data_IF_420828332587
#
_entry.id   IF_420828332587
#
_cell.length_a   1.000
_cell.length_b   1.000
_cell.length_c   1.000
_cell.angle_alpha   90.00
_cell.angle_beta   90.00
_cell.angle_gamma   90.00
#
_symmetry.space_group_name_H-M   'P 1'
#
loop_
_entity.id
_entity.type
_entity.pdbx_description
1 polymer ?
#
# COMPACT_ATOMS: atom_id res chain seq x y z
N UNK A 1 22.29 -13.32 22.73
CA UNK A 1 21.95 -14.62 21.98
C UNK A 1 21.38 -14.45 20.89
N UNK A 2 22.12 -13.57 19.83
CA UNK A 2 21.21 -13.49 18.71
C UNK A 2 21.13 -14.40 17.42
N UNK A 3 20.05 -14.98 17.31
CA UNK A 3 19.74 -16.08 16.25
C UNK A 3 19.70 -15.41 14.93
N UNK A 4 20.95 -15.48 14.33
CA UNK A 4 21.29 -15.51 12.80
C UNK A 4 20.18 -16.76 12.60
N UNK A 5 19.45 -16.50 12.08
CA UNK A 5 18.58 -17.29 11.18
C UNK A 5 18.91 -16.64 9.68
N UNK A 6 19.87 -18.10 9.01
CA UNK A 6 19.55 -17.87 7.74
C UNK A 6 18.53 -18.00 7.16
N UNK A 7 18.28 -16.81 6.30
CA UNK A 7 16.74 -16.52 5.15
C UNK A 7 17.20 -17.21 4.51
N UNK A 8 16.93 -18.79 4.21
CA UNK A 8 16.52 -19.48 2.63
C UNK A 8 16.18 -18.95 2.16
N UNK A 9 16.46 -18.44 0.51
CA UNK A 9 15.56 -17.89 -0.77
C UNK A 9 14.20 -18.00 -0.05
N UNK A 10 13.32 -17.29 -0.10
CA UNK A 10 11.68 -17.64 -0.29
C UNK A 10 11.73 -17.87 -1.90
N UNK A 11 10.93 -19.03 -1.75
CA UNK A 11 10.34 -19.16 -2.99
C UNK A 11 8.78 -19.23 -3.02
N UNK A 12 7.92 -18.32 -4.25
CA UNK A 12 6.92 -18.18 -4.13
C UNK A 12 5.90 -19.30 -4.60
N UNK A 13 5.05 -20.11 -3.65
CA UNK A 13 4.38 -21.00 -3.41
C UNK A 13 2.44 -20.65 -4.05
N UNK A 14 2.47 -21.11 -5.33
CA UNK A 14 0.87 -21.27 -5.45
C UNK A 14 0.20 -21.22 -4.41
N UNK A 15 -1.12 -19.87 -4.58
CA UNK A 15 -2.14 -19.66 -3.55
C UNK A 15 -2.70 -20.81 -3.15
N UNK A 16 -2.87 -22.00 -3.88
CA UNK A 16 -3.81 -22.87 -3.77
C UNK A 16 -2.55 -24.11 -2.69
N UNK A 17 -1.68 -23.92 -2.28
CA UNK A 17 -1.06 -24.02 -1.07
C UNK A 17 -0.84 -23.59 -0.27
N UNK A 18 -1.65 -22.56 0.41
CA UNK A 18 -1.79 -22.10 1.76
C UNK A 18 -2.40 -23.04 2.49
N UNK A 19 -2.16 -23.40 3.89
CA UNK A 19 -2.31 -24.27 4.72
C UNK A 19 -3.41 -23.82 5.28
N UNK A 20 -4.38 -25.08 5.62
CA UNK A 20 -5.97 -24.70 6.45
C UNK A 20 -5.88 -24.11 7.48
N UNK A 21 -4.91 -24.46 8.39
CA UNK A 21 -4.33 -23.85 9.80
C UNK A 21 -4.09 -22.06 9.84
N UNK A 22 -3.25 -21.92 8.56
CA UNK A 22 -3.29 -20.12 8.10
C UNK A 22 -4.82 -19.55 7.81
N UNK A 23 -5.31 -20.44 6.96
CA UNK A 23 -6.58 -19.83 6.17
C UNK A 23 -7.78 -19.73 7.82
N UNK A 24 -7.93 -20.25 8.32
CA UNK A 24 -8.83 -20.30 9.75
C UNK A 24 -8.45 -19.09 10.78
N UNK A 25 -6.82 -19.07 10.71
CA UNK A 25 -6.39 -18.25 11.45
C UNK A 25 -6.23 -16.88 11.09
N UNK A 26 -6.54 -16.58 10.09
CA UNK A 26 -6.69 -14.93 9.47
C UNK A 26 -7.98 -14.30 10.12
N UNK A 27 -7.74 -12.87 10.46
CA UNK A 27 -8.59 -12.48 10.75
C UNK A 27 -8.58 -10.72 10.68
N UNK A 28 -7.62 -10.41 9.42
CA UNK A 28 -7.18 -9.43 8.78
C UNK A 28 -6.41 -9.36 7.43
N UNK A 29 -7.03 -9.05 6.29
CA UNK A 29 -6.91 -8.74 5.28
C UNK A 29 -5.93 -7.19 4.93
N UNK A 30 -4.72 -7.08 4.74
CA UNK A 30 -3.90 -5.98 4.19
C UNK A 30 -3.63 -5.61 2.93
N UNK A 31 -4.08 -4.84 2.20
CA UNK A 31 -4.06 -5.01 0.84
C UNK A 31 -3.22 -3.54 0.28
N UNK A 32 -2.50 -3.76 -0.46
CA UNK A 32 -2.03 -2.65 -1.55
C UNK A 32 -3.76 -2.05 -2.36
N UNK A 33 -3.52 -0.88 -3.29
CA UNK A 33 -4.80 -0.90 -4.19
C UNK A 33 -3.91 -0.82 -5.65
N UNK A 34 -2.78 -0.41 -6.19
CA UNK A 34 -2.87 0.06 -7.22
C UNK A 34 -2.48 -1.20 -7.83
N UNK A 35 -2.71 -1.98 -8.79
CA UNK A 35 -2.24 -2.93 -9.49
C UNK A 35 -2.34 -4.53 -8.83
N UNK A 36 -3.00 -3.89 -7.45
CA UNK A 36 -3.54 -5.51 -6.57
C UNK A 36 -4.60 -5.56 -6.52
N UNK A 37 -5.85 -4.55 -6.22
CA UNK A 37 -7.42 -4.61 -6.23
C UNK A 37 -7.61 -4.01 -7.42
N UNK A 38 -6.86 -2.98 -8.23
CA UNK A 38 -7.08 -2.47 -9.28
C UNK A 38 -6.65 -3.42 -10.45
N UNK A 39 -7.31 -3.38 -11.79
CA UNK A 39 -6.34 -3.77 -12.80
C UNK A 39 -6.41 -3.14 -14.18
N UNK A 40 -5.17 -2.51 -14.60
CA UNK A 40 -5.49 -1.46 -15.40
C UNK A 40 -6.10 -0.33 -15.30
N UNK A 41 -5.72 0.05 -13.85
CA UNK A 41 -6.43 1.64 -13.10
C UNK A 41 -8.22 1.05 -12.74
N UNK A 42 -8.45 0.63 -13.31
CA UNK A 42 -9.72 -0.04 -13.28
C UNK A 42 -9.97 -0.77 -11.74
N UNK A 43 -11.24 -0.77 -10.86
CA UNK A 43 -11.68 -1.61 -9.75
C UNK A 43 -12.75 -2.79 -10.29
N UNK A 44 -12.30 -3.98 -10.30
CA UNK A 44 -13.51 -4.76 -10.85
C UNK A 44 -14.27 -5.37 -10.06
N UNK A 45 -15.36 -5.33 -10.35
CA UNK A 45 -16.66 -5.25 -9.51
C UNK A 45 -16.04 -6.62 -8.67
N UNK A 46 -15.59 -7.86 -9.13
CA UNK A 46 -15.39 -8.75 -8.12
C UNK A 46 -14.72 -8.53 -6.65
N UNK A 47 -13.66 -7.57 -6.95
CA UNK A 47 -12.99 -7.13 -5.96
C UNK A 47 -14.48 -6.71 -4.73
N UNK A 48 -14.75 -5.45 -4.80
CA UNK A 48 -16.41 -5.16 -4.16
C UNK A 48 -16.95 -6.79 -3.37
N UNK A 49 -17.29 -7.95 -4.29
CA UNK A 49 -17.72 -8.54 -3.78
C UNK A 49 -17.01 -9.56 -3.01
N UNK A 50 -16.07 -9.71 -3.31
CA UNK A 50 -14.67 -10.74 -2.23
C UNK A 50 -14.34 -9.72 -0.93
N UNK A 51 -14.59 -7.91 -0.83
CA UNK A 51 -14.55 -7.60 0.04
C UNK A 51 -15.73 -7.74 1.23
N UNK A 52 -16.69 -7.74 0.53
CA UNK A 52 -18.11 -7.51 0.91
C UNK A 52 -18.02 -9.33 1.83
N UNK A 53 -17.74 -10.50 1.47
CA UNK A 53 -17.35 -12.01 1.85
C UNK A 53 -16.44 -11.88 2.69
N UNK A 54 -15.63 -11.38 2.97
CA UNK A 54 -14.55 -11.03 4.03
C UNK A 54 -14.95 -10.61 5.02
N UNK A 55 -15.91 -9.82 5.06
CA UNK A 55 -16.81 -9.00 5.77
C UNK A 55 -17.67 -9.55 6.35
N UNK A 56 -18.48 -10.50 5.76
CA UNK A 56 -19.48 -11.90 6.35
C UNK A 56 -18.65 -12.66 7.06
N UNK A 57 -17.66 -13.29 6.26
CA UNK A 57 -16.76 -13.57 7.60
C UNK A 57 -15.68 -13.70 8.57
N UNK A 58 -16.44 -12.04 9.34
CA UNK A 58 -15.81 -11.69 10.01
C UNK A 58 -13.95 -11.38 10.03
N UNK A 59 -13.61 -11.12 8.98
CA UNK A 59 -12.39 -10.57 8.52
C UNK A 59 -12.21 -9.03 8.08
N UNK A 60 -11.42 -8.35 8.43
CA UNK A 60 -11.30 -7.12 8.78
C UNK A 60 -10.27 -7.13 7.65
N UNK A 61 -10.70 -5.99 6.69
CA UNK A 61 -9.84 -5.37 5.82
C UNK A 61 -9.73 -3.91 5.47
N UNK A 62 -8.31 -3.96 5.11
CA UNK A 62 -7.52 -2.37 5.40
C UNK A 62 -6.41 -2.28 4.01
N UNK A 63 -7.05 -1.24 3.18
CA UNK A 63 -6.33 -0.84 2.03
C UNK A 63 -5.24 -0.17 2.64
N UNK A 64 -3.91 -0.45 2.28
CA UNK A 64 -2.81 0.46 1.99
C UNK A 64 -2.31 0.84 0.81
N UNK A 65 -1.70 2.23 0.87
CA UNK A 65 -1.70 2.84 -0.52
C UNK A 65 -1.03 4.20 -0.69
N UNK A 66 -0.17 4.20 -1.58
CA UNK A 66 0.38 5.95 -2.26
C UNK A 66 -0.76 6.96 -2.41
N UNK A 67 -2.19 6.50 -3.02
CA UNK A 67 -2.92 7.23 -3.16
C UNK A 67 -3.71 8.60 -2.13
N UNK A 68 -4.33 9.42 -2.65
CA UNK A 68 -4.23 10.93 -1.83
C UNK A 68 -5.60 10.65 -0.66
N UNK A 69 -5.02 11.60 0.24
CA UNK A 69 -6.22 11.57 0.84
C UNK A 69 -7.81 11.61 0.56
N UNK A 70 -7.87 12.57 -0.10
CA UNK A 70 -9.55 12.52 -1.12
C UNK A 70 -9.60 11.10 -1.67
N UNK A 71 -9.01 10.27 -2.13
CA UNK A 71 -9.32 8.92 -2.15
C UNK A 71 -9.79 8.44 -0.88
N UNK A 72 -8.55 8.58 -0.07
CA UNK A 72 -8.93 8.15 1.28
C UNK A 72 -10.01 8.24 1.64
N UNK A 73 -10.57 9.52 1.85
CA UNK A 73 -11.97 9.62 2.65
C UNK A 73 -13.20 8.94 1.74
N UNK A 74 -13.23 9.10 0.51
CA UNK A 74 -14.17 8.12 -0.49
C UNK A 74 -14.25 6.64 0.12
N UNK A 75 -12.91 6.07 0.23
CA UNK A 75 -13.12 4.34 0.36
C UNK A 75 -13.28 4.37 1.80
N UNK A 76 -12.73 4.93 3.06
CA UNK A 76 -13.18 4.71 3.94
C UNK A 76 -14.64 4.55 4.44
N UNK A 77 -15.29 5.82 3.37
CA UNK A 77 -16.68 5.91 3.76
C UNK A 77 -17.57 5.04 3.21
N UNK A 78 -16.71 4.37 1.69
CA UNK A 78 -17.89 3.86 0.52
C UNK A 78 -17.51 2.71 0.49
N UNK A 79 -16.58 2.36 0.70
CA UNK A 79 -16.00 0.61 0.16
C UNK A 79 -16.00 -0.32 1.80
N UNK A 80 -16.33 -1.71 1.72
CA UNK A 80 -16.66 -2.53 2.71
C UNK A 80 -15.53 -2.84 3.65
N UNK A 81 -14.69 -1.57 3.95
CA UNK A 81 -13.48 -1.70 4.76
C UNK A 81 -13.97 -0.92 6.08
N UNK A 82 -12.50 -1.37 6.74
CA UNK A 82 -12.70 -1.30 8.30
C UNK A 82 -11.13 0.24 8.66
N UNK A 83 -10.83 0.53 7.69
CA UNK A 83 -9.99 1.20 7.83
C UNK A 83 -8.82 1.24 6.30
N UNK A 84 -8.42 2.59 5.83
CA UNK A 84 -7.62 2.54 5.06
C UNK A 84 -5.97 3.62 5.47
N UNK A 85 -4.90 3.05 5.24
CA UNK A 85 -3.66 3.87 5.36
C UNK A 85 -3.18 4.43 3.98
N UNK A 86 -3.06 5.54 3.93
CA UNK A 86 -2.74 6.62 3.06
C UNK A 86 -1.80 7.22 2.87
N UNK A 87 -1.33 7.71 1.50
CA UNK A 87 0.20 8.71 1.12
C UNK A 87 1.35 7.70 1.87
N UNK A 88 1.59 6.76 1.45
CA UNK A 88 2.61 5.97 1.44
C UNK A 88 2.49 5.84 3.77
N UNK A 89 1.82 5.83 4.38
CA UNK A 89 1.89 5.92 5.40
C UNK A 89 1.26 7.26 6.60
N UNK A 90 1.71 8.29 5.72
CA UNK A 90 1.30 9.67 6.34
C UNK A 90 0.31 9.57 6.91
N UNK A 91 -1.19 9.20 6.83
CA UNK A 91 -2.12 8.40 8.29
C UNK A 91 -3.04 7.37 7.58
N UNK A 92 -4.30 7.51 8.66
CA UNK A 92 -5.11 6.51 8.53
C UNK A 92 -6.44 7.06 8.97
N UNK A 93 -7.34 6.46 7.66
CA UNK A 93 -8.45 7.16 7.62
C UNK A 93 -9.60 6.38 7.91
N UNK A 94 -10.47 6.21 8.93
CA UNK A 94 -11.57 5.11 9.45
C UNK A 94 -13.16 6.01 9.57
N UNK A 95 -13.85 5.06 8.50
CA UNK A 95 -15.60 6.03 9.49
C UNK A 95 -15.77 4.93 10.19
N UNK A 96 -16.41 5.92 10.82
CA UNK A 96 -17.32 4.83 12.52
C UNK A 96 -18.67 5.04 11.92
N UNK A 97 -19.14 3.64 11.59
CA UNK A 97 -20.61 3.79 11.11
C UNK A 97 -21.72 3.96 12.17
N UNK A 98 -21.17 3.53 13.62
CA UNK A 98 -21.98 3.70 14.42
C UNK A 98 -22.31 5.28 14.91
N UNK A 99 -21.17 5.82 14.88
CA UNK A 99 -21.17 7.08 15.58
C UNK A 99 -21.25 7.98 14.42
N UNK A 100 -21.08 7.60 12.81
CA UNK A 100 -21.37 8.07 11.67
C UNK A 100 -19.86 9.20 11.76
N UNK A 101 -19.23 9.05 11.90
CA UNK A 101 -17.80 9.97 11.62
C UNK A 101 -16.50 9.05 11.13
N UNK A 102 -16.23 10.37 10.15
CA UNK A 102 -14.79 10.22 9.96
C UNK A 102 -13.55 10.38 10.89
N UNK A 103 -12.92 9.30 11.58
CA UNK A 103 -11.96 9.32 12.14
C UNK A 103 -10.65 9.21 11.12
N UNK A 104 -9.74 10.81 11.54
CA UNK A 104 -8.73 11.00 10.29
C UNK A 104 -7.50 11.30 11.45
N UNK A 105 -6.32 10.27 10.99
CA UNK A 105 -5.08 10.23 12.35
C UNK A 105 -4.14 10.49 11.31
N UNK A 106 -3.04 11.87 11.36
CA UNK A 106 -2.23 11.88 10.67
C UNK A 106 -1.26 11.44 11.65
N UNK A 107 -0.06 10.78 11.09
CA UNK A 107 1.63 10.73 11.33
C UNK A 107 2.33 12.12 11.94
N UNK A 108 2.33 13.36 11.84
CA UNK A 108 2.51 14.44 11.88
C UNK A 108 1.39 15.40 12.23
N UNK A 109 1.84 16.63 12.87
CA UNK A 109 0.32 17.69 13.34
C UNK A 109 0.57 18.16 12.31
N UNK A 110 -0.60 19.32 12.15
CA UNK A 110 -0.94 20.02 11.23
C UNK A 110 0.17 21.20 10.88
N UNK A 111 0.89 21.98 11.80
CA UNK A 111 2.02 22.78 11.85
C UNK A 111 3.15 21.99 11.04
N UNK A 112 3.39 20.91 11.14
CA UNK A 112 4.58 20.37 10.37
C UNK A 112 3.93 19.61 9.11
N UNK A 113 2.97 19.69 9.00
CA UNK A 113 2.49 19.44 7.48
C UNK A 113 2.48 20.39 6.19
N UNK A 114 2.07 21.30 7.34
CA UNK A 114 1.86 22.92 6.68
C UNK A 114 3.43 23.09 6.55
N UNK A 115 4.64 22.83 7.22
CA UNK A 115 5.82 23.23 6.66
C UNK A 115 6.40 22.25 5.72
N UNK A 116 6.07 21.30 5.93
CA UNK A 116 6.67 20.63 4.59
C UNK A 116 5.95 20.82 3.51
N UNK A 117 4.66 20.59 3.49
CA UNK A 117 3.92 21.31 2.08
C UNK A 117 4.69 22.67 1.41
N UNK A 118 5.33 23.29 2.09
CA UNK A 118 6.11 24.84 1.27
C UNK A 118 7.11 23.91 1.00
N UNK A 119 7.99 22.89 1.73
CA UNK A 119 9.57 22.40 0.80
C UNK A 119 9.19 21.71 0.13
N UNK A 120 8.15 20.80 -0.31
CA UNK A 120 7.82 20.34 -1.18
C UNK A 120 7.00 20.77 -3.14
N UNK A 121 6.50 21.98 -2.62
CA UNK A 121 5.49 23.11 -3.54
C UNK A 121 7.57 23.73 -4.33
N UNK A 122 8.34 23.91 -3.59
CA UNK A 122 9.64 24.76 -3.70
C UNK A 122 10.44 23.31 -4.81
N UNK A 123 10.76 22.11 -4.08
CA UNK A 123 10.61 20.70 -4.57
C UNK A 123 10.01 20.33 -6.10
N UNK A 124 9.03 20.54 -5.80
CA UNK A 124 8.18 20.51 -7.07
C UNK A 124 8.62 21.54 -8.43
N UNK A 125 8.78 22.58 -8.48
CA UNK A 125 9.46 23.74 -8.76
C UNK A 125 10.70 23.38 -9.81
N UNK A 126 11.47 22.99 -8.84
CA UNK A 126 12.76 22.34 -9.58
C UNK A 126 12.72 21.13 -9.94
N UNK A 127 12.05 19.79 -10.02
CA UNK A 127 11.77 18.69 -10.06
C UNK A 127 11.38 18.91 -11.60
N UNK A 128 10.41 19.69 -12.23
CA UNK A 128 9.42 20.47 -13.11
C UNK A 128 10.64 20.98 -13.98
N UNK A 129 11.62 21.88 -13.28
CA UNK A 129 13.07 22.40 -14.27
C UNK A 129 13.87 22.08 -14.43
N UNK A 130 14.05 20.60 -14.16
CA UNK A 130 15.20 20.09 -14.29
C UNK A 130 14.57 18.62 -15.29
N UNK A 131 13.54 18.14 -15.25
CA UNK A 131 13.07 16.93 -15.53
C UNK A 131 11.99 16.85 -16.92
N UNK A 132 12.55 16.68 -18.11
CA UNK A 132 11.88 17.01 -19.23
C UNK A 132 10.59 15.74 -19.60
N UNK A 133 8.94 16.36 -19.43
CA UNK A 133 8.27 15.97 -20.21
C UNK A 133 7.52 14.58 -18.61
N UNK A 134 8.22 15.04 -17.06
CA UNK A 134 7.23 15.00 -16.14
C UNK A 134 6.28 16.07 -15.87
N UNK A 135 5.00 15.47 -14.93
CA UNK A 135 3.95 16.34 -14.62
C UNK A 135 3.79 16.34 -13.00
N UNK A 136 3.37 17.00 -12.55
CA UNK A 136 2.61 16.91 -11.19
C UNK A 136 1.24 15.85 -11.60
N UNK A 137 1.24 14.64 -10.54
CA UNK A 137 0.49 14.03 -10.64
C UNK A 137 -1.52 14.19 -10.49
N UNK A 138 -1.94 14.33 -11.51
CA UNK A 138 -3.66 14.68 -11.47
C UNK A 138 -4.79 14.85 -9.78
N UNK A 139 -4.43 14.17 -9.51
CA UNK A 139 -4.49 13.90 -7.84
C UNK A 139 -4.10 14.77 -7.00
N UNK A 140 -2.90 15.40 -6.96
CA UNK A 140 -2.40 16.44 -6.27
C UNK A 140 -2.71 17.18 -5.28
N UNK A 141 -3.84 17.63 -5.60
CA UNK A 141 -4.89 18.51 -5.03
C UNK A 141 -5.56 17.94 -4.08
N UNK A 142 -5.70 16.74 -4.08
CA UNK A 142 -6.31 15.43 -3.03
C UNK A 142 -5.25 15.35 -1.77
N UNK A 143 -3.99 15.56 -2.01
CA UNK A 143 -2.63 14.73 -0.81
C UNK A 143 -3.06 15.94 -0.07
N UNK A 144 -2.37 15.72 0.79
CA UNK A 144 -2.45 16.02 2.34
C UNK A 144 -0.67 16.02 2.91
N UNK A 145 -0.06 15.08 2.24
CA UNK A 145 1.79 14.96 2.92
C UNK A 145 2.21 14.25 2.00
N UNK A 146 1.89 14.22 0.64
CA UNK A 146 3.30 13.87 -0.17
C UNK A 146 3.30 14.91 -1.58
N UNK A 147 4.16 14.97 -1.92
CA UNK A 147 4.02 15.31 -4.20
C UNK A 147 4.35 14.15 -4.49
N UNK A 148 3.60 13.78 -5.50
CA UNK A 148 3.22 13.00 -6.40
C UNK A 148 3.74 13.06 -8.17
N UNK A 149 4.94 12.73 -8.64
CA UNK A 149 5.66 13.25 -9.59
C UNK A 149 4.99 12.11 -10.75
N UNK A 150 4.47 12.50 -11.52
CA UNK A 150 3.51 11.33 -12.86
C UNK A 150 4.77 11.38 -13.43
N UNK A 151 5.02 10.03 -13.87
CA UNK A 151 5.96 9.60 -14.86
C UNK A 151 5.83 8.07 -15.87
N UNK A 152 4.07 8.27 -15.52
CA UNK A 152 3.57 7.14 -16.93
C UNK A 152 1.80 6.95 -16.74
N UNK A 153 1.39 7.86 -16.00
CA UNK A 153 -0.58 7.82 -15.47
C UNK A 153 -0.96 8.80 -16.55
N UNK A 154 -0.66 9.84 -16.77
CA UNK A 154 -1.74 10.37 -17.36
C UNK A 154 -0.56 11.12 -18.74
N UNK A 155 0.60 10.80 -18.56
CA UNK A 155 2.15 11.00 -19.64
C UNK A 155 2.25 9.74 -20.19
N UNK A 156 2.90 10.07 -21.32
CA UNK A 156 4.12 8.95 -21.89
C UNK A 156 5.02 8.25 -21.24
N UNK A 157 5.27 7.53 -20.98
CA UNK A 157 6.31 6.68 -19.69
C UNK A 157 7.35 7.53 -20.06
N UNK A 158 8.18 8.07 -19.21
CA UNK A 158 9.48 8.23 -19.11
C UNK A 158 10.36 7.31 -18.81
N UNK A 159 11.60 7.89 -19.35
CA UNK A 159 12.96 6.43 -18.98
C UNK A 159 13.20 6.48 -17.93
N UNK A 160 13.45 5.37 -17.56
CA UNK A 160 14.10 4.79 -15.80
C UNK A 160 14.89 5.46 -15.18
N UNK A 161 15.91 6.27 -16.16
CA UNK A 161 17.01 7.01 -15.62
C UNK A 161 16.41 8.55 -15.03
N UNK A 162 15.04 9.08 -15.92
CA UNK A 162 14.78 10.46 -15.33
C UNK A 162 13.89 10.00 -14.36
N UNK A 163 13.04 9.08 -14.07
CA UNK A 163 12.66 8.10 -12.69
C UNK A 163 13.60 8.33 -11.56
N UNK A 164 14.46 7.86 -12.27
CA UNK A 164 15.80 7.51 -10.77
C UNK A 164 16.01 9.16 -10.30
N UNK A 165 16.49 10.30 -11.33
CA UNK A 165 16.94 11.57 -11.46
C UNK A 165 15.73 12.22 -10.40
N UNK A 166 14.26 12.11 -10.55
CA UNK A 166 13.53 12.37 -9.55
C UNK A 166 13.51 11.91 -8.69
N UNK A 167 13.41 10.68 -8.46
CA UNK A 167 14.00 9.96 -6.26
C UNK A 167 15.39 10.95 -5.89
N UNK A 168 16.88 10.90 -6.49
CA UNK A 168 17.39 11.95 -6.41
C UNK A 168 17.49 12.88 -5.91
N UNK A 169 16.38 13.90 -6.44
CA UNK A 169 16.09 15.27 -6.36
C UNK A 169 14.75 15.09 -5.22
N UNK A 170 14.47 14.26 -4.11
CA UNK A 170 13.93 14.33 -3.49
C UNK A 170 14.64 14.01 -2.07
N UNK A 171 15.49 13.01 -2.67
CA UNK A 171 16.53 13.02 -1.43
C UNK A 171 18.06 13.38 -1.10
N UNK A 172 17.73 14.52 -2.55
CA UNK A 172 19.08 15.36 -1.77
C UNK A 172 18.56 16.49 -1.25
N UNK A 173 16.74 16.84 -1.32
CA UNK A 173 16.69 17.94 -0.63
C UNK A 173 15.92 17.14 0.95
N UNK A 174 16.21 15.84 1.33
CA UNK A 174 16.56 14.98 2.81
C UNK A 174 15.04 14.81 2.64
N UNK A 175 14.39 14.93 1.57
CA UNK A 175 12.76 13.80 1.50
C UNK A 175 12.96 12.46 1.21
N UNK A 176 12.08 11.67 1.65
CA UNK A 176 11.84 9.95 1.37
C UNK A 176 11.07 10.24 -0.26
N UNK A 177 11.31 9.11 -0.86
CA UNK A 177 10.72 9.08 -1.82
C UNK A 177 10.73 7.58 -2.65
N UNK A 178 9.26 7.32 -3.08
CA UNK A 178 9.24 5.99 -3.73
C UNK A 178 8.94 5.54 -4.34
N UNK A 179 9.07 4.90 -5.42
CA UNK A 179 8.40 4.84 -6.92
C UNK A 179 7.60 3.94 -6.96
N UNK A 180 5.89 3.87 -7.28
CA UNK A 180 5.05 3.19 -7.60
C UNK A 180 4.99 2.87 -8.73
N UNK A 181 4.09 2.05 -9.34
CA UNK A 181 3.18 1.31 -10.70
C UNK A 181 3.32 2.65 -11.82
N UNK A 182 2.96 3.82 -11.15
CA UNK A 182 2.46 4.95 -12.03
C UNK A 182 3.23 6.57 -11.57
N UNK A 183 3.81 6.84 -10.24
CA UNK A 183 4.39 8.06 -9.96
C UNK A 183 5.65 7.78 -8.98
N UNK A 184 6.34 8.70 -8.90
CA UNK A 184 7.49 8.65 -8.13
C UNK A 184 6.80 10.00 -6.49
N UNK A 185 6.66 9.02 -5.52
CA UNK A 185 6.11 10.01 -4.52
C UNK A 185 6.90 10.59 -3.72
N UNK A 186 7.26 11.87 -3.01
CA UNK A 186 8.25 11.94 -2.21
C UNK A 186 7.68 12.87 -1.20
N UNK A 187 7.75 12.43 0.37
CA UNK A 187 7.66 12.86 1.54
C UNK A 187 8.89 13.51 2.44
N UNK A 188 8.37 13.84 3.30
CA UNK A 188 9.24 14.64 4.56
C UNK A 188 9.05 13.94 5.84
N UNK A 189 9.63 13.09 6.77
CA UNK A 189 9.28 12.48 7.91
C UNK A 189 9.77 11.09 7.63
N UNK A 190 9.63 10.12 9.09
CA UNK A 190 10.40 9.09 9.02
C UNK A 190 9.03 8.16 9.43
N UNK A 191 7.87 8.37 8.61
CA UNK A 191 6.95 7.34 8.27
C UNK A 191 6.49 6.53 7.18
N UNK A 192 6.14 5.08 7.16
CA UNK A 192 5.64 4.13 6.50
C UNK A 192 4.42 3.84 6.10
N UNK A 193 4.04 3.08 5.02
CA UNK A 193 2.93 1.78 5.21
C UNK A 193 3.08 1.20 6.20
N UNK A 194 4.30 0.55 6.62
CA UNK A 194 4.28 -0.43 8.01
C UNK A 194 4.04 0.29 9.50
N UNK A 195 4.66 1.52 9.49
CA UNK A 195 4.48 2.42 10.39
C UNK A 195 3.06 2.46 11.22
N UNK A 196 2.48 3.76 10.37
CA UNK A 196 1.20 3.53 9.85
C UNK A 196 0.27 2.31 10.34
N UNK A 197 0.38 1.51 9.66
CA UNK A 197 -0.53 0.30 10.20
C UNK A 197 -0.55 -0.45 11.75
N UNK A 198 0.95 -0.25 12.82
CA UNK A 198 1.18 -0.22 14.19
C UNK A 198 0.08 0.19 14.63
N UNK A 199 0.15 2.17 14.13
CA UNK A 199 -0.45 3.07 14.76
C UNK A 199 -2.27 2.55 14.56
N UNK A 200 -2.74 2.38 13.20
CA UNK A 200 -3.82 1.92 13.18
C UNK A 200 -4.42 1.09 14.08
N UNK A 201 -3.43 -0.21 13.82
CA UNK A 201 -3.82 -1.24 14.78
C UNK A 201 -3.78 -1.23 16.20
N UNK A 202 -2.93 -0.43 16.91
CA UNK A 202 -3.19 -0.14 18.33
C UNK A 202 -4.45 0.78 18.51
N UNK A 203 -4.23 2.02 18.05
CA UNK A 203 -5.30 3.00 18.30
C UNK A 203 -6.94 2.43 17.97
N UNK A 204 -7.04 2.15 16.81
CA UNK A 204 -8.30 1.74 16.68
C UNK A 204 -9.15 -0.07 16.97
N UNK A 205 -8.13 -0.80 16.72
CA UNK A 205 -8.14 -2.24 16.87
C UNK A 205 -7.62 -2.51 18.54
N UNK A 206 -6.90 -2.05 19.21
CA UNK A 206 -6.46 -2.14 20.07
C UNK A 206 -5.62 -3.28 20.40
N UNK A 207 -5.15 -3.58 19.34
CA UNK A 207 -3.99 -4.81 19.29
C UNK A 207 -2.55 -4.41 18.67
N UNK A 208 -1.69 -5.23 19.30
CA UNK A 208 -0.12 -4.93 18.73
C UNK A 208 -0.12 -5.99 17.41
N UNK A 209 0.09 -5.22 16.39
CA UNK A 209 0.90 -6.06 15.34
C UNK A 209 1.89 -6.92 15.13
N UNK A 210 2.56 -6.68 16.20
CA UNK A 210 3.97 -7.85 16.18
C UNK A 210 2.83 -9.68 17.08
N UNK A 211 1.93 -8.86 17.57
CA UNK A 211 1.63 -10.28 18.28
C UNK A 211 0.31 -11.21 17.31
N UNK A 212 0.12 -9.71 16.49
CA UNK A 212 -1.12 -10.38 15.72
C UNK A 212 -0.71 -10.99 14.38
N UNK A 213 0.36 -10.67 14.05
CA UNK A 213 1.38 -11.60 12.59
C UNK A 213 0.39 -12.58 12.14
N UNK A 214 0.88 -13.52 13.08
CA UNK A 214 -0.08 -15.28 12.42
C UNK A 214 -1.65 -14.66 11.46
N UNK A 215 -2.46 -14.09 12.42
CA UNK A 215 -3.56 -14.15 11.82
C UNK A 215 -3.83 -12.85 10.65
N UNK A 216 -2.54 -12.57 10.33
CA UNK A 216 -2.50 -11.23 9.19
C UNK A 216 -2.19 -11.53 7.97
N UNK A 217 -2.83 -11.37 7.37
CA UNK A 217 -2.22 -11.90 5.38
C UNK A 217 -2.52 -10.56 5.03
N UNK A 218 -1.25 -10.42 3.93
CA UNK A 218 -0.81 -8.86 3.18
C UNK A 218 -0.60 -9.30 2.13
N UNK A 219 -1.28 -8.69 1.27
CA UNK A 219 -1.58 -8.43 -0.37
C UNK A 219 -0.68 -7.47 -1.42
N UNK A 220 0.08 -7.77 -1.89
CA UNK A 220 0.21 -6.71 -3.07
C UNK A 220 0.99 -7.35 -4.41
N UNK A 221 1.61 -6.14 -5.17
CA UNK A 221 2.25 -6.41 -6.47
C UNK A 221 3.53 -6.13 -6.86
N UNK A 222 4.17 -4.88 -6.16
CA UNK A 222 5.33 -5.06 -6.61
C UNK A 222 6.62 -4.59 -5.52
N UNK A 223 7.66 -4.13 -6.01
CA UNK A 223 8.78 -3.87 -5.31
C UNK A 223 8.54 -2.84 -4.06
N UNK A 224 7.34 -1.84 -4.08
CA UNK A 224 7.15 -1.08 -3.06
C UNK A 224 6.94 -1.71 -1.82
N UNK A 225 6.20 -2.66 -1.85
CA UNK A 225 5.62 -3.70 -0.87
C UNK A 225 6.78 -4.90 -0.14
N UNK A 226 7.86 -4.57 -0.86
CA UNK A 226 8.87 -5.58 -0.23
C UNK A 226 8.91 -5.93 1.28
N UNK A 227 9.07 -4.30 2.04
CA UNK A 227 8.45 -3.84 3.31
C UNK A 227 7.79 -5.05 4.34
N UNK A 228 6.46 -5.07 3.44
CA UNK A 228 5.49 -5.40 3.86
C UNK A 228 5.66 -7.41 4.02
N UNK A 229 6.13 -7.37 2.58
CA UNK A 229 6.57 -9.09 2.48
C UNK A 229 7.59 -9.67 3.57
N UNK A 230 8.25 -7.96 3.57
CA UNK A 230 9.53 -8.86 4.77
C UNK A 230 8.37 -9.25 6.23
N UNK A 231 8.05 -8.14 6.27
CA UNK A 231 7.20 -8.16 7.57
C UNK A 231 6.21 -9.10 8.14
N UNK A 232 5.30 -9.26 7.32
CA UNK A 232 3.81 -10.26 7.11
C UNK A 232 4.38 -11.73 7.08
N UNK A 233 4.54 -12.68 8.30
CA UNK A 233 5.09 -14.14 7.53
C UNK A 233 3.74 -14.85 6.18
N UNK A 234 2.76 -14.16 6.25
CA UNK A 234 1.71 -14.55 5.53
C UNK A 234 1.25 -13.59 4.49
N UNK A 235 2.01 -13.45 3.20
CA UNK A 235 1.92 -12.37 2.43
C UNK A 235 1.96 -13.13 1.00
N UNK A 236 1.12 -12.46 0.24
CA UNK A 236 0.37 -13.03 -0.88
C UNK A 236 1.05 -11.92 -2.29
N UNK A 237 1.46 -12.43 -3.17
CA UNK A 237 1.58 -11.89 -4.75
C UNK A 237 0.71 -11.46 -4.87
N UNK A 238 -0.09 -11.06 -6.20
CA UNK A 238 -0.79 -11.43 -7.49
C UNK A 238 0.09 -11.72 -8.50
N UNK A 239 -0.17 -12.03 -9.34
CA UNK A 239 0.15 -12.84 -10.06
C UNK A 239 1.20 -11.11 -11.03
N UNK A 240 1.10 -10.10 -11.13
CA UNK A 240 2.02 -9.55 -11.99
C UNK A 240 3.19 -9.50 -10.93
N UNK A 241 3.27 -9.91 -9.97
CA UNK A 241 4.27 -9.35 -8.76
C UNK A 241 5.61 -10.49 -9.50
N UNK A 242 4.88 -11.27 -10.70
CA UNK A 242 5.93 -12.12 -10.76
C UNK A 242 7.23 -11.13 -12.25
N UNK A 243 6.40 -9.83 -12.65
CA UNK A 243 7.51 -9.18 -13.65
C UNK A 243 8.44 -8.55 -13.10
N UNK A 244 8.29 -8.85 -11.92
CA UNK A 244 9.30 -7.94 -10.19
C UNK A 244 10.01 -8.67 -9.87
N UNK A 245 10.24 -10.32 -10.41
CA UNK A 245 10.73 -11.32 -9.19
C UNK A 245 12.47 -10.79 -8.95
N UNK A 246 12.86 -10.30 -9.76
CA UNK A 246 14.39 -10.13 -9.71
C UNK A 246 14.49 -8.89 -9.10
N UNK A 247 13.84 -7.92 -8.75
CA UNK A 247 14.04 -6.70 -8.14
C UNK A 247 13.14 -6.86 -6.71
N UNK A 248 12.26 -8.20 -6.73
CA UNK A 248 11.83 -8.15 -4.82
C UNK A 248 13.22 -9.21 -4.46
N UNK A 249 13.46 -8.07 -3.72
CA UNK A 249 14.32 -8.98 -2.06
C UNK A 249 14.00 -10.16 -1.16
N UNK A 250 12.70 -9.74 -0.65
CA UNK A 250 12.00 -10.32 0.13
C UNK A 250 10.59 -10.62 -0.77
N UNK A 251 10.41 -11.82 -0.88
CA UNK A 251 9.26 -12.25 -1.71
C UNK A 251 8.55 -12.90 -0.93
N UNK A 252 7.09 -12.37 -1.53
CA UNK A 252 5.43 -13.18 -0.62
C UNK A 252 5.64 -14.64 -0.62
N UNK A 253 5.04 -15.01 0.08
CA UNK A 253 4.95 -16.32 0.99
C UNK A 253 4.31 -16.83 -0.41
N UNK A 254 3.17 -16.44 -0.92
CA UNK A 254 2.30 -17.04 -1.78
C UNK A 254 2.09 -16.34 -3.09
N UNK A 255 1.88 -16.66 -4.69
CA UNK A 255 1.44 -15.63 -5.44
C UNK A 255 0.25 -16.52 -6.17
N UNK A 256 -0.98 -15.42 -6.56
CA UNK A 256 -2.15 -16.38 -7.43
C UNK A 256 -1.81 -16.06 -8.73
N UNK A 257 -3.03 -16.99 -9.44
CA UNK A 257 -2.49 -17.63 -10.89
C UNK A 257 -2.93 -16.33 -11.66
N UNK A 258 -4.12 -15.24 -11.01
CA UNK A 258 -4.70 -13.90 -12.06
C UNK A 258 -3.84 -13.33 -11.14
N UNK A 259 -3.94 -11.73 -12.04
CA UNK A 259 -3.64 -10.60 -11.84
C UNK A 259 -4.38 -9.34 -11.00
N UNK A 260 -4.24 -8.84 -10.59
CA UNK A 260 -4.40 -7.45 -9.89
C UNK A 260 -5.70 -7.74 -9.00
N UNK A 261 -6.68 -7.38 -9.28
CA UNK A 261 -8.13 -7.53 -8.48
C UNK A 261 -8.71 -8.41 -8.96
N UNK A 262 -8.34 -9.42 -9.74
CA UNK A 262 -8.89 -11.08 -9.70
C UNK A 262 -8.03 -11.90 -9.31
N UNK A 263 -7.07 -11.47 -8.94
CA UNK A 263 -6.00 -12.40 -8.15
C UNK A 263 -6.08 -12.12 -6.68
N UNK A 264 -6.72 -10.77 -6.70
CA UNK A 264 -6.97 -10.53 -4.58
C UNK A 264 -8.59 -11.73 -4.87
N UNK A 265 -9.36 -11.74 -5.53
CA UNK A 265 -10.44 -12.45 -5.32
C UNK A 265 -10.17 -13.73 -5.36
N UNK A 266 -8.83 -14.22 -6.09
CA UNK A 266 -8.74 -15.66 -5.97
C UNK A 266 -7.81 -15.87 -4.41
N UNK A 267 -7.58 -14.90 -4.29
CA UNK A 267 -6.63 -14.73 -2.78
C UNK A 267 -7.89 -15.44 -1.57
N UNK A 268 -9.06 -14.24 -2.14
CA UNK A 268 -10.21 -14.20 -0.99
C UNK A 268 -10.51 -15.92 -1.10
N UNK A 269 -11.32 -16.40 -2.33
CA UNK A 269 -11.70 -17.53 -2.47
C UNK A 269 -11.33 -18.81 -1.86
N UNK A 270 -9.63 -18.63 -1.88
CA UNK A 270 -8.98 -19.91 -1.35
C UNK A 270 -9.10 -19.66 0.05
N UNK A 271 -9.07 -18.40 0.92
CA UNK A 271 -9.17 -17.96 2.19
C UNK A 271 -10.11 -18.20 2.70
N UNK A 272 -11.29 -18.21 2.29
CA UNK A 272 -12.91 -18.97 2.65
C UNK A 272 -13.30 -20.21 2.28
N UNK A 273 -12.73 -20.95 1.25
CA UNK A 273 -12.91 -22.35 1.85
C UNK A 273 -12.58 -22.94 2.57
N UNK A 274 -13.84 -24.07 3.11
CA UNK A 274 -14.31 -24.80 4.27
C UNK A 274 -13.79 -26.08 4.47
#
# INVERSE_FOLDING_TARGET
>A
MVRHILKGIKIMKPIEKIPQTVRTAIRYVLSDIDDTLTLNGRLPAVVFTAMERLKQANIRIIPITGRPAGWCDHIARMWPVDGVVGENGAFYFRYDDRQRKMQRRYFKSDKQRSADRQKLEKLKIEILKRIRGCCVSADQAYREADLAIDYCEDIPRLPMEDVDRIVRLFEAAGARAKISSIHVNGWFGEYDKLTMTRMLFEEIFKVNLENAIETIIFIGDSPNDVPMFRFFPHSVGVANVLQFKDKITDKPAWVTRQEGGYGFAEMVDRLLER
#
